data_IF_320813338034
#
_entry.id   IF_320813338034
#
_cell.length_a   1.000
_cell.length_b   1.000
_cell.length_c   1.000
_cell.angle_alpha   90.00
_cell.angle_beta   90.00
_cell.angle_gamma   90.00
#
_symmetry.space_group_name_H-M   'P 1'
#
loop_
_entity.id
_entity.type
_entity.pdbx_description
1 polymer ?
#
# COMPACT_ATOMS: atom_id res chain seq x y z
N UNK A 1 2.01 -1.20 4.90
CA UNK A 1 3.47 -0.97 4.82
C UNK A 1 3.53 -2.61 4.35
N UNK A 2 4.40 -3.02 4.09
CA UNK A 2 4.87 -4.49 4.48
C UNK A 2 5.74 -4.85 5.85
N UNK A 3 4.84 -6.18 6.68
CA UNK A 3 4.94 -6.54 7.80
C UNK A 3 6.65 -6.38 8.16
N UNK A 4 7.39 -6.49 7.57
CA UNK A 4 9.00 -6.85 7.29
C UNK A 4 9.52 -5.53 8.07
N UNK A 5 8.71 -4.35 7.16
CA UNK A 5 9.55 -3.19 7.82
C UNK A 5 8.47 -2.51 8.70
N UNK A 6 7.59 -3.08 9.38
CA UNK A 6 6.87 -2.79 10.39
C UNK A 6 7.83 -3.40 11.76
N UNK A 7 8.62 -4.52 11.23
CA UNK A 7 8.80 -5.10 12.57
C UNK A 7 10.40 -4.11 12.74
N UNK A 8 10.81 -4.13 11.58
CA UNK A 8 12.51 -3.43 11.63
C UNK A 8 12.18 -2.10 12.03
N UNK A 9 11.71 -1.48 11.52
CA UNK A 9 11.06 -0.20 12.38
C UNK A 9 10.98 -0.28 13.37
N UNK A 10 10.29 -1.16 14.44
CA UNK A 10 9.87 -1.46 15.79
C UNK A 10 11.18 -2.11 16.18
N UNK A 11 11.89 -2.69 15.76
CA UNK A 11 13.34 -3.38 16.25
C UNK A 11 14.22 -2.11 16.15
N UNK A 12 14.27 -1.32 15.36
CA UNK A 12 15.34 0.32 15.70
C UNK A 12 14.94 1.06 16.56
N UNK A 13 13.35 0.90 16.91
CA UNK A 13 12.73 2.55 17.25
C UNK A 13 13.31 1.69 18.72
N UNK A 14 12.99 0.99 19.48
CA UNK A 14 13.15 0.41 20.49
C UNK A 14 14.85 0.15 21.09
N UNK A 15 15.08 -0.53 19.78
CA UNK A 15 17.25 -0.43 20.37
C UNK A 15 17.68 1.11 20.40
N UNK A 16 17.25 2.35 20.11
CA UNK A 16 17.66 3.23 20.35
C UNK A 16 17.13 4.11 21.75
N UNK A 17 16.03 3.16 22.59
CA UNK A 17 15.52 3.66 23.87
C UNK A 17 16.51 3.65 24.52
N UNK A 18 17.38 4.41 25.34
CA UNK A 18 18.73 4.12 26.26
C UNK A 18 18.25 3.76 27.59
N UNK A 19 17.30 2.97 27.90
CA UNK A 19 16.59 3.16 29.38
C UNK A 19 16.01 1.46 29.96
N UNK A 20 15.68 0.80 28.52
CA UNK A 20 15.09 -0.30 29.02
C UNK A 20 16.39 -1.33 27.42
N UNK A 21 16.61 -2.08 28.61
CA UNK A 21 17.58 -3.26 27.77
C UNK A 21 17.09 -4.49 28.27
N UNK A 22 15.40 -4.87 28.31
CA UNK A 22 15.35 -5.93 28.84
C UNK A 22 14.25 -6.69 27.34
N UNK A 23 14.80 -8.07 27.23
CA UNK A 23 14.13 -8.59 25.92
C UNK A 23 12.73 -8.89 26.24
N UNK A 24 12.01 -9.01 27.04
CA UNK A 24 10.30 -9.16 27.49
C UNK A 24 9.80 -7.70 26.61
N UNK A 25 10.34 -6.56 27.26
CA UNK A 25 10.06 -5.35 26.62
C UNK A 25 10.31 -5.15 25.04
N UNK A 26 11.36 -5.52 24.49
CA UNK A 26 11.68 -5.72 23.26
C UNK A 26 11.02 -6.66 22.41
N UNK A 27 10.36 -7.56 23.30
CA UNK A 27 9.20 -8.50 22.47
C UNK A 27 8.20 -7.89 22.37
N UNK A 28 7.53 -7.46 23.47
CA UNK A 28 6.26 -6.57 23.35
C UNK A 28 6.45 -5.92 22.55
N UNK A 29 7.21 -4.86 22.77
CA UNK A 29 6.93 -3.21 21.56
C UNK A 29 7.37 -3.97 19.83
N UNK A 30 8.14 -4.90 19.38
CA UNK A 30 7.74 -5.39 18.31
C UNK A 30 6.66 -6.30 18.26
N UNK A 31 5.84 -6.90 18.93
CA UNK A 31 5.09 -7.70 18.72
C UNK A 31 3.67 -6.28 18.25
N UNK A 32 3.76 -5.64 19.67
CA UNK A 32 2.80 -4.26 19.36
C UNK A 32 2.86 -3.30 17.96
N UNK A 33 3.88 -3.24 17.19
CA UNK A 33 4.29 -3.09 16.50
C UNK A 33 3.83 -3.89 15.31
N UNK A 34 3.68 -5.33 14.68
CA UNK A 34 3.14 -6.04 13.77
C UNK A 34 2.07 -6.03 14.24
N UNK A 35 1.51 -6.06 15.36
CA UNK A 35 0.01 -6.98 15.80
C UNK A 35 -1.07 -6.23 14.62
N UNK A 36 -1.32 -4.85 14.79
CA UNK A 36 -2.14 -4.26 13.48
C UNK A 36 -2.70 -5.40 12.02
N UNK A 37 -1.32 -5.75 11.67
CA UNK A 37 -1.31 -6.91 10.30
C UNK A 37 -1.86 -7.98 10.47
N UNK A 38 -1.81 -8.75 11.87
CA UNK A 38 -2.61 -10.05 12.22
C UNK A 38 -3.97 -9.72 12.20
N UNK A 39 -4.51 -8.50 11.71
CA UNK A 39 -5.73 -8.68 11.24
C UNK A 39 -6.15 -9.52 9.97
N UNK A 40 -5.60 -9.82 9.22
CA UNK A 40 -5.67 -10.73 7.88
C UNK A 40 -5.91 -12.13 8.24
N UNK A 41 -5.57 -12.77 9.62
CA UNK A 41 -5.91 -14.08 10.39
C UNK A 41 -7.57 -13.77 10.35
N UNK A 42 -8.13 -12.72 10.55
CA UNK A 42 -9.23 -12.30 11.15
C UNK A 42 -10.04 -12.51 9.72
N UNK A 43 -9.28 -12.75 8.54
CA UNK A 43 -10.30 -12.64 7.24
C UNK A 43 -11.34 -13.51 6.99
N UNK A 44 -11.38 -14.93 7.68
CA UNK A 44 -12.24 -15.95 7.53
C UNK A 44 -13.30 -15.48 8.77
N UNK A 45 -13.24 -14.61 9.54
CA UNK A 45 -14.26 -13.81 10.94
C UNK A 45 -14.81 -13.05 9.75
N UNK A 46 -14.09 -11.80 9.20
CA UNK A 46 -14.67 -10.99 8.15
C UNK A 46 -15.44 -11.81 7.14
N UNK A 47 -15.66 -12.43 6.39
CA UNK A 47 -15.92 -13.33 5.04
C UNK A 47 -17.56 -13.86 5.49
N UNK A 48 -17.47 -14.68 7.37
CA UNK A 48 -18.50 -14.99 7.52
C UNK A 48 -19.45 -13.79 8.14
N UNK A 49 -19.09 -12.61 8.70
CA UNK A 49 -20.02 -11.83 9.49
C UNK A 49 -20.02 -10.29 8.67
N UNK A 50 -19.50 -10.72 7.37
CA UNK A 50 -19.54 -9.49 6.49
C UNK A 50 -19.47 -7.82 7.24
N UNK A 51 -18.24 -7.86 8.83
CA UNK A 51 -18.09 -6.72 9.61
C UNK A 51 -16.96 -5.53 8.88
N UNK A 52 -17.53 -4.68 8.90
CA UNK A 52 -15.90 -3.44 8.34
C UNK A 52 -15.31 -3.95 9.14
N UNK A 53 -15.75 -4.16 10.48
CA UNK A 53 -14.71 -3.58 12.27
C UNK A 53 -13.35 -5.10 11.79
N UNK A 54 -13.83 -6.27 10.81
CA UNK A 54 -12.84 -7.28 10.96
C UNK A 54 -12.44 -7.56 9.04
N UNK A 55 -12.42 -6.24 8.79
CA UNK A 55 -11.64 -6.27 7.13
C UNK A 55 -10.21 -5.81 8.02
N UNK A 56 -9.37 -6.31 7.12
CA UNK A 56 -7.93 -5.94 7.32
C UNK A 56 -7.87 -4.50 6.83
N UNK A 57 -6.93 -3.63 7.91
CA UNK A 57 -7.01 -2.23 7.70
C UNK A 57 -8.49 -1.74 8.23
N UNK A 58 -9.12 -2.46 8.57
CA UNK A 58 -10.58 -1.76 9.32
C UNK A 58 -10.36 -1.74 10.69
N UNK A 59 -10.60 -1.45 11.76
CA UNK A 59 -10.79 -1.27 12.80
C UNK A 59 -9.43 -1.70 13.50
N UNK A 60 -8.74 -2.73 13.55
CA UNK A 60 -6.86 -2.84 13.86
C UNK A 60 -6.14 -1.80 13.05
N UNK A 61 -6.60 -0.81 12.43
CA UNK A 61 -5.50 -0.18 11.58
C UNK A 61 -6.37 1.84 12.37
N UNK A 62 -7.24 1.76 13.54
CA UNK A 62 -7.56 2.98 13.95
C UNK A 62 -6.60 3.33 15.71
N UNK A 63 -6.16 4.32 15.63
CA UNK A 63 -5.11 4.69 16.79
C UNK A 63 -6.41 4.80 17.93
N UNK A 64 -7.36 4.76 18.02
CA UNK A 64 -8.54 5.11 19.29
C UNK A 64 -8.58 3.41 19.93
N UNK A 65 -8.69 2.33 18.58
CA UNK A 65 -8.59 1.01 18.68
C UNK A 65 -7.21 0.01 19.22
N UNK A 66 -6.19 1.33 18.78
CA UNK A 66 -4.93 1.04 19.66
C UNK A 66 -4.98 0.89 21.22
N UNK A 67 -5.65 2.13 21.41
CA UNK A 67 -5.76 2.54 22.95
C UNK A 67 -6.12 1.22 24.05
N UNK A 68 -7.15 0.69 24.07
CA UNK A 68 -7.86 -0.84 24.45
C UNK A 68 -7.00 -1.48 24.35
N UNK A 69 -6.76 -2.06 23.42
CA UNK A 69 -5.86 -3.09 22.72
C UNK A 69 -4.26 -3.33 22.98
N UNK A 70 -3.88 -2.12 23.52
CA UNK A 70 -2.51 -1.95 24.20
C UNK A 70 -2.67 -1.97 25.57
N UNK A 71 -3.64 -1.96 26.43
CA UNK A 71 -3.87 -1.87 27.46
C UNK A 71 -4.41 -3.57 27.86
N UNK A 72 -5.11 -4.39 26.72
CA UNK A 72 -5.34 -5.71 26.49
C UNK A 72 -4.08 -6.84 26.91
N UNK A 73 -3.04 -6.09 26.23
CA UNK A 73 -1.42 -6.46 26.02
C UNK A 73 -0.81 -5.88 26.97
N UNK A 74 -1.03 -5.13 27.83
CA UNK A 74 -0.22 -4.99 28.79
C UNK A 74 -0.43 -5.06 30.12
N UNK A 75 -2.00 -5.60 30.31
CA UNK A 75 -2.32 -6.34 31.16
C UNK A 75 -2.00 -7.73 32.15
N UNK A 76 -1.27 -8.95 31.25
CA UNK A 76 -1.02 -9.89 31.69
C UNK A 76 0.30 -9.62 31.89
N UNK A 77 0.87 -9.09 31.30
CA UNK A 77 2.57 -8.38 31.37
C UNK A 77 2.65 -7.59 32.67
N UNK A 78 1.83 -6.83 33.21
CA UNK A 78 1.71 -6.26 34.29
C UNK A 78 1.62 -7.20 35.38
N UNK A 79 0.59 -8.28 35.10
CA UNK A 79 0.12 -8.86 36.53
C UNK A 79 1.82 -9.98 36.77
N UNK A 80 2.56 -10.21 35.35
CA UNK A 80 3.76 -11.32 35.53
C UNK A 80 4.89 -10.98 35.32
N UNK A 81 5.09 -9.66 36.18
CA UNK A 81 6.50 -8.99 35.67
C UNK A 81 6.39 -8.06 36.51
N UNK A 82 7.60 -7.15 36.85
CA UNK A 82 7.84 -6.03 37.74
C UNK A 82 7.47 -4.86 37.48
N UNK A 83 7.65 -4.26 35.79
CA UNK A 83 6.81 -3.32 35.37
C UNK A 83 5.56 -2.19 35.60
N UNK A 84 5.12 -0.97 35.70
CA UNK A 84 4.45 -0.29 36.04
C UNK A 84 3.27 -0.76 34.58
N UNK A 85 2.26 -0.82 34.76
CA UNK A 85 1.12 -0.81 33.99
C UNK A 85 1.24 0.39 32.93
N UNK A 86 1.16 1.32 33.22
CA UNK A 86 1.13 2.75 32.46
C UNK A 86 2.46 2.85 31.51
N UNK A 87 3.44 2.56 32.13
CA UNK A 87 4.62 1.96 31.30
C UNK A 87 4.42 1.04 30.22
N UNK A 88 3.70 0.10 30.40
CA UNK A 88 3.62 -1.53 29.58
C UNK A 88 2.34 -0.52 28.52
N UNK A 89 1.11 0.14 29.30
CA UNK A 89 0.73 0.61 28.15
C UNK A 89 0.95 1.27 27.25
N UNK A 90 2.00 2.35 27.50
CA UNK A 90 2.14 3.78 26.99
C UNK A 90 3.35 3.06 26.00
N UNK A 91 4.24 1.63 26.19
CA UNK A 91 5.20 1.52 25.33
C UNK A 91 4.50 0.41 23.96
N UNK A 92 3.24 -0.06 24.58
CA UNK A 92 2.38 -0.94 23.20
C UNK A 92 2.09 -0.14 22.75
N UNK A 93 1.12 1.10 23.38
CA UNK A 93 0.41 1.88 22.53
C UNK A 93 1.24 3.09 21.43
N UNK A 94 2.72 3.21 21.90
CA UNK A 94 3.53 4.34 21.18
C UNK A 94 4.01 3.04 19.73
N UNK A 95 4.18 1.81 20.09
CA UNK A 95 4.77 0.65 19.24
C UNK A 95 3.39 0.44 18.08
N UNK A 96 2.20 0.12 18.74
CA UNK A 96 1.00 0.28 17.89
C UNK A 96 1.10 1.51 17.06
N UNK A 97 1.19 2.41 17.60
CA UNK A 97 0.71 3.76 16.91
C UNK A 97 1.78 4.09 15.73
N UNK A 98 3.35 4.01 16.03
CA UNK A 98 4.14 3.52 14.98
C UNK A 98 3.78 2.97 13.98
N UNK A 99 3.44 1.69 13.71
CA UNK A 99 2.66 0.77 12.77
C UNK A 99 1.81 1.89 11.76
N UNK A 100 0.82 2.11 12.69
CA UNK A 100 -0.27 3.12 12.16
C UNK A 100 0.48 4.46 11.15
N UNK A 101 1.30 4.70 11.88
CA UNK A 101 2.08 6.02 11.53
C UNK A 101 2.57 5.69 10.24
N UNK A 102 3.67 4.43 9.83
CA UNK A 102 4.04 3.96 8.79
C UNK A 102 2.94 3.60 7.47
N UNK A 103 1.88 3.08 7.80
CA UNK A 103 0.54 3.27 7.18
C UNK A 103 0.02 4.18 6.76
N UNK A 104 0.26 5.40 7.36
CA UNK A 104 -0.34 6.85 6.60
C UNK A 104 0.71 7.12 5.30
N UNK A 105 1.63 6.70 5.91
CA UNK A 105 2.41 7.01 4.08
C UNK A 105 2.82 6.20 3.80
N UNK A 106 1.70 5.19 3.05
CA UNK A 106 1.76 4.31 1.90
C UNK A 106 0.58 4.95 1.30
N UNK A 107 0.17 4.48 -0.15
CA UNK A 107 -1.00 5.21 -0.76
C UNK A 107 -2.18 4.15 -0.28
N UNK A 108 -2.08 2.98 0.94
CA UNK A 108 -3.28 2.48 1.46
C UNK A 108 -3.75 3.48 2.27
N UNK A 109 -5.33 3.39 2.08
CA UNK A 109 -6.15 4.07 3.27
C UNK A 109 -6.54 3.36 4.54
N UNK A 110 -6.82 4.26 5.75
CA UNK A 110 -6.67 3.12 6.91
C UNK A 110 -7.93 4.37 7.39
N UNK A 111 -8.63 3.99 8.42
CA UNK A 111 -9.63 4.64 9.04
C UNK A 111 -8.97 4.67 10.36
N UNK A 112 -7.83 5.99 10.53
CA UNK A 112 -7.17 6.00 11.71
C UNK A 112 -7.59 6.56 12.72
N UNK A 113 -9.32 7.17 12.92
CA UNK A 113 -9.98 7.62 13.73
C UNK A 113 -11.26 7.02 14.30
N UNK A 114 -11.46 6.15 13.56
CA UNK A 114 -12.64 4.57 13.90
C UNK A 114 -12.48 4.97 15.27
N UNK A 115 -13.92 4.51 15.82
CA UNK A 115 -14.84 4.05 15.30
C UNK A 115 -15.60 5.94 15.62
N UNK A 116 -15.01 6.62 15.91
CA UNK A 116 -15.24 8.02 15.61
C UNK A 116 -15.59 8.68 14.27
N UNK A 117 -15.04 8.05 13.32
CA UNK A 117 -15.21 8.25 12.10
C UNK A 117 -14.54 7.18 11.27
N UNK A 118 -15.69 7.58 9.80
CA UNK A 118 -15.27 6.18 9.03
C UNK A 118 -14.33 6.81 8.08
N UNK A 119 -13.94 8.36 7.80
CA UNK A 119 -13.24 8.53 6.99
C UNK A 119 -11.42 8.25 7.27
N UNK A 120 -11.10 7.65 5.49
CA UNK A 120 -9.94 6.99 5.86
C UNK A 120 -9.06 8.12 5.18
N UNK A 121 -7.71 7.76 5.45
CA UNK A 121 -6.43 8.66 5.55
C UNK A 121 -5.66 8.09 4.63
N UNK A 122 -4.48 8.73 3.57
CA UNK A 122 -3.87 8.08 3.21
C UNK A 122 -2.64 9.45 2.89
N UNK A 123 -1.18 9.45 2.44
CA UNK A 123 -0.45 10.50 2.59
C UNK A 123 -0.21 10.23 1.09
N UNK A 124 0.10 8.46 0.52
CA UNK A 124 0.53 8.67 -0.79
C UNK A 124 2.09 9.18 -0.67
N UNK A 125 2.96 8.65 0.12
CA UNK A 125 4.34 9.20 0.10
C UNK A 125 4.78 7.75 -0.53
N UNK A 126 4.27 6.32 0.07
CA UNK A 126 5.11 5.13 -0.52
C UNK A 126 4.35 3.89 -1.22
N UNK A 127 4.90 3.39 -1.96
CA UNK A 127 3.18 2.55 -2.40
C UNK A 127 3.04 1.07 -1.30
N UNK A 128 1.90 0.76 -1.00
CA UNK A 128 1.29 -0.23 0.11
C UNK A 128 2.09 -1.21 0.10
N UNK A 129 2.51 -1.94 -0.97
CA UNK A 129 3.52 -3.58 -1.36
C UNK A 129 4.62 -2.50 -1.96
N UNK A 130 5.31 -2.15 -1.54
CA UNK A 130 7.13 -2.50 -2.20
C UNK A 130 8.17 -3.00 -2.29
N UNK A 131 7.87 -3.56 -2.97
CA UNK A 131 8.96 -5.32 -2.88
C UNK A 131 10.65 -4.87 -2.51
N UNK A 132 11.00 -3.85 -3.17
CA UNK A 132 12.52 -3.26 -2.69
C UNK A 132 12.32 -3.00 -0.87
N UNK A 133 11.51 -2.29 -0.22
CA UNK A 133 11.65 -2.12 0.71
C UNK A 133 11.05 -3.63 1.77
N UNK A 134 10.41 -4.29 1.36
CA UNK A 134 9.96 -5.59 1.83
C UNK A 134 11.36 -6.58 1.71
N UNK A 135 11.84 -6.38 0.49
CA UNK A 135 13.73 -7.39 0.17
C UNK A 135 14.43 -6.86 1.43
N UNK A 136 14.47 -5.63 1.07
CA UNK A 136 16.09 -4.90 2.14
C UNK A 136 15.03 -5.28 3.34
N UNK A 137 13.94 -4.78 3.70
CA UNK A 137 13.28 -5.33 5.62
C UNK A 137 13.47 -6.52 5.96
N UNK A 138 13.56 -7.75 4.87
CA UNK A 138 13.55 -9.18 5.19
C UNK A 138 14.73 -9.31 5.62
N UNK A 139 15.62 -8.87 4.83
CA UNK A 139 17.40 -9.23 4.86
C UNK A 139 18.27 -8.70 5.99
N UNK A 140 17.32 -7.24 6.63
CA UNK A 140 17.95 -6.75 7.31
C UNK A 140 17.39 -7.48 8.39
N UNK A 141 16.21 -7.92 9.22
CA UNK A 141 15.52 -8.70 9.63
C UNK A 141 16.14 -9.76 10.20
N UNK A 142 16.92 -10.45 9.03
CA UNK A 142 17.46 -11.52 9.14
C UNK A 142 18.93 -11.81 9.10
N UNK A 143 19.17 -10.41 9.21
CA UNK A 143 20.52 -9.98 9.85
C UNK A 143 20.69 -9.70 11.41
N UNK A 144 19.94 -8.73 11.54
CA UNK A 144 19.43 -8.85 13.37
C UNK A 144 19.29 -10.14 13.75
N UNK A 145 19.02 -11.17 13.39
CA UNK A 145 18.60 -12.27 13.92
C UNK A 145 20.33 -13.20 13.73
N UNK A 146 20.76 -13.12 13.25
CA UNK A 146 21.85 -13.97 13.21
C UNK A 146 22.90 -12.71 14.20
N UNK A 147 22.92 -11.59 13.92
CA UNK A 147 24.13 -10.72 14.79
C UNK A 147 23.53 -11.19 16.07
N UNK A 148 21.54 -11.30 16.42
CA UNK A 148 21.60 -11.35 17.45
C UNK A 148 22.07 -12.55 18.76
N UNK A 149 22.16 -13.96 17.89
CA UNK A 149 22.50 -15.19 17.99
C UNK A 149 24.04 -15.46 18.03
N UNK A 150 24.76 -14.22 17.57
CA UNK A 150 26.18 -14.47 17.61
C UNK A 150 27.29 -13.29 19.07
N UNK A 151 26.71 -12.74 19.53
CA UNK A 151 26.16 -11.30 20.48
C UNK A 151 25.81 -12.38 21.94
N UNK A 152 26.71 -11.90 22.87
CA UNK A 152 26.08 -12.07 23.91
C UNK A 152 25.30 -11.31 24.50
N UNK A 153 24.63 -9.80 24.43
CA UNK A 153 23.69 -9.21 24.73
C UNK A 153 23.41 -8.43 23.47
N UNK A 154 22.13 -8.97 23.52
CA UNK A 154 20.96 -8.00 22.25
C UNK A 154 21.22 -7.01 21.95
N UNK A 155 21.68 -6.11 23.00
CA UNK A 155 21.99 -4.51 22.92
C UNK A 155 23.33 -3.86 22.81
N UNK A 156 24.48 -5.25 22.51
CA UNK A 156 25.88 -4.77 21.46
C UNK A 156 25.45 -4.07 20.59
N UNK A 157 24.55 -3.83 19.85
CA UNK A 157 24.06 -3.38 18.38
C UNK A 157 24.05 -1.55 18.33
N UNK A 158 24.12 -1.30 19.18
CA UNK A 158 23.84 0.34 18.90
C UNK A 158 24.48 1.13 17.82
N UNK A 159 25.52 0.78 17.18
CA UNK A 159 25.88 1.08 15.62
C UNK A 159 24.73 0.44 14.48
N UNK A 160 24.47 -1.01 15.05
CA UNK A 160 23.64 -1.03 13.80
C UNK A 160 22.12 -0.36 13.79
N UNK A 161 21.57 -0.11 15.14
CA UNK A 161 20.39 0.68 15.02
C UNK A 161 20.37 2.03 14.41
N UNK A 162 21.67 3.02 14.91
CA UNK A 162 21.90 4.09 14.27
C UNK A 162 22.21 4.06 12.86
N UNK A 163 22.87 3.37 12.34
CA UNK A 163 22.68 3.30 11.04
C UNK A 163 21.33 2.76 10.62
N UNK A 164 20.64 1.92 10.73
CA UNK A 164 19.57 1.98 10.19
C UNK A 164 18.46 2.61 10.64
N UNK A 165 18.38 3.35 11.19
CA UNK A 165 17.87 4.70 11.83
C UNK A 165 18.36 5.70 10.24
N UNK A 166 19.01 6.07 10.08
CA UNK A 166 19.93 7.04 9.38
C UNK A 166 19.45 6.78 7.99
N UNK A 167 19.54 4.99 7.53
CA UNK A 167 18.56 4.74 6.01
C UNK A 167 17.77 4.68 6.30
N UNK A 168 16.66 4.46 7.14
CA UNK A 168 15.09 4.71 6.74
C UNK A 168 14.64 5.90 6.98
N UNK A 169 15.57 6.61 8.40
CA UNK A 169 14.75 7.84 8.46
C UNK A 169 15.25 8.63 7.05
N UNK A 170 16.35 8.56 6.46
CA UNK A 170 17.09 9.41 4.81
C UNK A 170 15.97 8.88 4.08
N UNK A 171 15.68 7.28 3.76
CA UNK A 171 14.70 7.12 2.94
C UNK A 171 12.97 7.29 3.18
N UNK A 172 12.30 7.68 4.19
CA UNK A 172 10.69 8.00 4.58
C UNK A 172 11.51 9.75 4.24
N UNK A 173 11.96 10.40 4.91
CA UNK A 173 12.20 11.46 4.41
C UNK A 173 12.51 12.48 2.93
N UNK A 174 13.37 11.51 2.34
CA UNK A 174 13.50 11.78 1.07
C UNK A 174 12.05 11.16 0.12
N UNK A 175 11.22 10.09 0.41
CA UNK A 175 10.26 10.09 -0.02
C UNK A 175 8.98 10.98 0.32
N UNK A 176 8.90 11.42 1.47
CA UNK A 176 7.90 12.67 1.80
C UNK A 176 8.43 14.25 1.38
N UNK A 177 9.73 14.31 1.00
CA UNK A 177 10.79 15.42 0.55
C UNK A 177 10.20 15.11 -1.25
N UNK A 178 10.33 14.54 -2.06
CA UNK A 178 9.81 14.09 -3.17
C UNK A 178 8.33 14.39 -3.52
N UNK A 179 7.57 14.02 -2.58
CA UNK A 179 6.02 13.67 -2.66
C UNK A 179 5.63 15.18 -2.73
N UNK A 180 6.06 15.78 -1.74
CA UNK A 180 5.72 17.47 -1.95
C UNK A 180 6.20 18.51 -2.33
N UNK A 181 7.65 17.94 -2.96
CA UNK A 181 8.08 18.67 -4.39
C UNK A 181 7.10 19.07 -5.19
N UNK A 182 7.09 17.42 -5.69
CA UNK A 182 6.62 17.45 -7.22
C UNK A 182 5.12 17.69 -6.70
N UNK A 183 4.45 17.48 -6.01
CA UNK A 183 2.74 17.78 -5.80
C UNK A 183 2.45 19.33 -6.16
N UNK A 184 3.74 19.94 -5.57
CA UNK A 184 3.35 21.43 -5.75
C UNK A 184 3.77 22.06 -7.36
N UNK A 185 4.14 21.16 -7.66
CA UNK A 185 4.39 21.41 -9.56
C UNK A 185 3.46 20.90 -10.26
N UNK A 186 2.08 19.78 -10.02
CA UNK A 186 1.61 19.34 -10.52
C UNK A 186 0.06 20.10 -10.72
N UNK A 187 -0.63 20.04 -11.76
CA UNK A 187 -2.25 20.57 -12.33
C UNK A 187 -3.66 19.73 -11.10
N UNK A 188 -4.36 20.10 -11.09
CA UNK A 188 -5.29 19.28 -10.39
C UNK A 188 -5.96 18.06 -10.89
N UNK A 189 -5.74 17.97 -12.38
CA UNK A 189 -5.83 16.73 -12.97
C UNK A 189 -4.94 15.58 -13.32
N UNK A 190 -3.47 16.04 -12.01
CA UNK A 190 -2.52 15.12 -12.01
C UNK A 190 -2.10 14.96 -10.64
N UNK A 191 -1.70 13.45 -10.52
CA UNK A 191 -1.48 12.56 -9.39
C UNK A 191 -0.32 12.09 -9.08
N UNK A 192 0.91 12.59 -7.78
CA UNK A 192 1.97 11.71 -7.61
C UNK A 192 1.54 10.37 -7.25
N UNK A 193 2.35 9.50 -7.91
CA UNK A 193 2.50 8.11 -7.40
C UNK A 193 3.87 7.75 -7.07
N UNK A 194 3.62 7.11 -5.98
CA UNK A 194 5.32 6.55 -5.85
C UNK A 194 5.93 5.32 -7.07
N UNK A 195 6.48 5.00 -7.12
CA UNK A 195 7.17 4.04 -7.83
C UNK A 195 8.20 2.77 -6.82
N UNK A 196 8.72 1.97 -7.56
CA UNK A 196 9.05 1.04 -6.31
C UNK A 196 10.61 1.35 -5.93
N UNK A 197 11.28 1.64 -6.80
CA UNK A 197 12.64 2.33 -6.29
C UNK A 197 12.33 3.78 -5.50
N UNK A 198 13.40 4.34 -4.80
CA UNK A 198 13.22 5.53 -3.78
C UNK A 198 13.22 6.46 -5.00
N UNK A 199 14.44 6.24 -5.77
CA UNK A 199 14.53 7.98 -7.02
C UNK A 199 13.24 7.79 -7.96
N UNK A 200 12.67 7.16 -8.13
CA UNK A 200 10.99 7.22 -9.66
C UNK A 200 9.99 7.26 -8.60
N UNK A 201 9.53 8.20 -10.10
CA UNK A 201 7.92 8.03 -9.26
C UNK A 201 6.81 8.59 -10.61
N UNK A 202 5.78 8.04 -10.76
CA UNK A 202 4.81 8.00 -11.81
C UNK A 202 4.16 9.61 -11.48
N UNK A 203 4.01 10.19 -12.99
CA UNK A 203 2.68 11.23 -12.78
C UNK A 203 1.46 10.52 -13.48
N UNK A 204 0.47 10.13 -12.75
CA UNK A 204 -0.77 10.01 -13.03
C UNK A 204 -1.49 11.15 -13.83
N UNK A 205 -2.61 11.38 -14.93
CA UNK A 205 -3.05 12.35 -15.48
C UNK A 205 -4.74 11.74 -16.11
N UNK A 206 -5.56 12.66 -15.41
CA UNK A 206 -7.03 12.16 -15.67
C UNK A 206 -7.53 14.04 -16.13
N UNK A 207 -7.60 13.96 -17.21
CA UNK A 207 -7.94 15.36 -17.84
C UNK A 207 -8.95 15.37 -18.77
N UNK A 208 -10.23 15.84 -18.43
CA UNK A 208 -11.28 16.49 -19.76
C UNK A 208 -10.44 17.08 -20.99
N UNK A 209 -10.75 16.98 -21.85
CA UNK A 209 -10.58 17.44 -23.30
C UNK A 209 -11.45 17.42 -24.17
N UNK A 210 -12.43 18.56 -24.31
CA UNK A 210 -13.41 18.82 -25.57
C UNK A 210 -14.55 17.99 -25.12
N UNK A 211 -14.25 16.63 -25.71
CA UNK A 211 -15.58 15.61 -25.91
C UNK A 211 -14.55 14.10 -25.93
N UNK A 212 -13.45 14.32 -25.18
CA UNK A 212 -12.75 12.91 -24.54
C UNK A 212 -12.10 13.24 -22.96
N UNK A 213 -11.93 12.03 -22.93
CA UNK A 213 -11.16 12.08 -21.72
C UNK A 213 -9.99 11.09 -21.76
N UNK A 214 -8.68 12.10 -21.28
CA UNK A 214 -7.24 11.64 -21.60
C UNK A 214 -7.07 10.81 -20.19
N UNK A 215 -6.51 9.75 -20.29
CA UNK A 215 -5.76 8.66 -19.04
C UNK A 215 -4.07 8.95 -19.62
N UNK A 216 -3.27 9.26 -18.75
CA UNK A 216 -1.79 8.95 -19.01
C UNK A 216 -0.86 8.85 -17.53
N UNK A 217 0.09 8.08 -17.93
CA UNK A 217 0.96 7.79 -16.97
C UNK A 217 2.37 8.15 -17.58
N UNK A 218 3.55 8.96 -17.03
CA UNK A 218 4.39 9.18 -17.03
C UNK A 218 5.47 8.63 -15.75
N UNK A 219 6.25 7.53 -16.02
CA UNK A 219 7.29 7.15 -14.77
C UNK A 219 8.26 7.88 -15.18
N UNK A 220 9.10 8.76 -14.34
CA UNK A 220 10.23 9.54 -13.92
C UNK A 220 11.21 9.01 -13.12
N UNK A 221 12.28 9.12 -13.30
CA UNK A 221 13.48 8.60 -12.65
C UNK A 221 14.21 9.96 -12.37
N UNK A 222 14.62 10.43 -10.67
CA UNK A 222 15.40 11.57 -10.43
C UNK A 222 16.88 11.38 -11.30
N UNK A 223 17.26 9.90 -11.55
CA UNK A 223 19.21 9.74 -11.77
C UNK A 223 18.85 8.88 -13.01
N UNK A 224 17.47 7.89 -13.12
CA UNK A 224 17.68 7.41 -13.80
C UNK A 224 16.64 7.54 -15.10
N UNK A 225 16.68 7.59 -16.60
CA UNK A 225 15.14 7.04 -17.29
C UNK A 225 14.36 5.97 -16.83
N UNK A 226 13.15 5.84 -17.07
CA UNK A 226 12.23 5.30 -16.31
C UNK A 226 12.18 4.72 -17.81
N UNK A 227 12.35 2.69 -17.00
CA UNK A 227 12.64 1.81 -18.25
C UNK A 227 10.87 1.91 -18.93
N UNK A 228 9.48 1.79 -17.95
CA UNK A 228 8.08 2.21 -18.77
C UNK A 228 8.14 3.15 -19.69
N UNK A 229 7.37 2.77 -20.90
CA UNK A 229 7.42 4.09 -21.90
C UNK A 229 5.84 4.13 -21.15
N UNK A 230 5.28 5.85 -21.55
CA UNK A 230 4.10 5.94 -21.73
C UNK A 230 3.14 5.82 -21.81
N UNK A 231 2.28 5.38 -20.94
CA UNK A 231 0.58 5.15 -21.50
C UNK A 231 -0.10 6.20 -21.30
N UNK A 232 -0.80 6.33 -22.61
CA UNK A 232 -1.59 7.15 -22.79
C UNK A 232 -2.97 6.71 -23.96
N UNK A 233 -3.94 7.05 -22.91
CA UNK A 233 -5.03 6.60 -23.20
C UNK A 233 -6.22 7.59 -23.79
N UNK A 234 -7.13 7.74 -25.07
CA UNK A 234 -8.17 9.03 -24.72
C UNK A 234 -9.45 8.41 -24.80
N UNK A 235 -10.44 8.43 -24.51
CA UNK A 235 -11.73 7.87 -24.01
C UNK A 235 -12.87 8.60 -24.48
N UNK A 236 -13.68 8.56 -25.46
CA UNK A 236 -14.84 9.48 -25.33
C UNK A 236 -15.69 9.44 -24.18
N UNK A 237 -15.99 11.27 -23.95
CA UNK A 237 -16.93 11.24 -22.52
C UNK A 237 -18.20 10.84 -22.79
N UNK A 238 -18.70 10.41 -24.17
CA UNK A 238 -20.23 10.18 -24.29
C UNK A 238 -20.19 9.22 -25.08
N UNK A 239 -21.54 8.76 -25.16
CA UNK A 239 -21.83 7.63 -26.29
C UNK A 239 -21.11 5.87 -24.93
N UNK A 240 -21.27 4.86 -26.20
CA UNK A 240 -21.46 3.17 -25.82
C UNK A 240 -20.16 3.33 -25.14
N UNK A 241 -19.13 3.82 -25.26
CA UNK A 241 -17.65 3.62 -24.85
C UNK A 241 -17.75 3.92 -23.45
N UNK A 242 -18.10 5.20 -22.85
CA UNK A 242 -18.45 6.01 -21.84
C UNK A 242 -19.24 5.04 -20.82
N UNK A 243 -19.91 4.53 -21.11
CA UNK A 243 -21.07 3.77 -20.41
C UNK A 243 -20.60 2.12 -20.01
N UNK A 244 -19.79 1.90 -20.93
CA UNK A 244 -19.10 0.80 -20.52
C UNK A 244 -17.99 0.87 -19.65
N UNK A 245 -17.38 1.87 -19.97
CA UNK A 245 -16.00 1.94 -18.77
C UNK A 245 -16.72 1.93 -17.48
N UNK A 246 -17.99 2.57 -17.66
CA UNK A 246 -18.38 3.43 -16.02
C UNK A 246 -19.10 1.97 -15.54
N UNK A 247 -19.93 1.56 -16.18
CA UNK A 247 -19.85 0.17 -15.84
C UNK A 247 -18.99 -0.77 -14.77
N UNK A 248 -17.65 -1.22 -15.65
CA UNK A 248 -16.68 -1.73 -15.71
C UNK A 248 -15.98 -0.98 -13.87
N UNK A 249 -15.57 0.49 -14.09
CA UNK A 249 -15.26 1.26 -12.63
C UNK A 249 -15.95 0.77 -11.60
N UNK A 250 -17.41 1.08 -11.66
CA UNK A 250 -18.23 0.64 -10.28
C UNK A 250 -18.29 -0.66 -10.19
N UNK A 251 -18.06 -1.83 -11.14
CA UNK A 251 -17.91 -3.29 -10.89
C UNK A 251 -16.88 -4.02 -10.37
N UNK A 252 -15.50 -2.83 -10.89
CA UNK A 252 -14.29 -2.81 -10.16
C UNK A 252 -13.98 -2.68 -8.70
N UNK A 253 -15.08 -1.82 -8.00
CA UNK A 253 -15.34 -1.70 -6.78
C UNK A 253 -15.79 -2.88 -5.65
N UNK A 254 -15.70 -3.78 -6.52
CA UNK A 254 -15.99 -4.96 -5.49
C UNK A 254 -14.77 -5.67 -5.35
N UNK A 255 -13.65 -5.00 -6.25
CA UNK A 255 -12.36 -5.65 -5.75
C UNK A 255 -11.46 -5.16 -4.62
N UNK A 256 -10.97 -5.65 -3.65
CA UNK A 256 -10.62 -4.96 -2.60
C UNK A 256 -9.40 -4.30 -3.36
N UNK A 257 -8.29 -4.05 -4.37
CA UNK A 257 -7.37 -3.62 -5.16
C UNK A 257 -8.23 -2.17 -5.29
N UNK A 258 -9.06 -2.21 -6.52
CA UNK A 258 -9.94 -1.09 -7.22
C UNK A 258 -10.69 -0.30 -6.12
N UNK A 259 -11.24 -0.98 -4.75
CA UNK A 259 -11.46 -0.17 -4.08
C UNK A 259 -10.94 0.93 -3.15
N UNK A 260 -8.91 0.66 -3.03
CA UNK A 260 -8.07 1.40 -2.18
C UNK A 260 -7.78 2.59 -2.87
N UNK A 261 -7.42 2.30 -4.41
CA UNK A 261 -6.60 2.94 -5.48
C UNK A 261 -7.72 4.02 -6.29
N UNK A 262 -7.21 5.29 -7.02
CA UNK A 262 -7.73 5.75 -7.66
C UNK A 262 -6.78 6.28 -9.30
N UNK A 263 -6.17 5.59 -9.35
CA UNK A 263 -5.55 5.79 -10.86
C UNK A 263 -5.48 4.77 -11.58
N UNK A 264 -6.94 4.79 -12.28
CA UNK A 264 -7.08 3.62 -13.19
C UNK A 264 -7.09 4.53 -14.66
N UNK A 265 -6.24 3.30 -15.81
CA UNK A 265 -6.42 3.26 -17.03
C UNK A 265 -7.39 2.74 -17.54
N UNK A 266 -8.43 2.81 -18.19
CA UNK A 266 -9.62 1.98 -18.74
C UNK A 266 -9.08 1.97 -20.16
N UNK A 267 -9.12 0.72 -20.77
CA UNK A 267 -8.93 0.10 -22.56
C UNK A 267 -10.35 -0.35 -22.88
N UNK A 268 -10.52 -0.21 -24.09
CA UNK A 268 -11.93 -1.30 -24.76
C UNK A 268 -11.11 -1.78 -25.81
N UNK A 269 -11.16 -3.33 -25.83
CA UNK A 269 -11.15 -4.07 -26.70
C UNK A 269 -12.23 -5.21 -27.54
N UNK A 270 -12.85 -4.12 -28.75
CA UNK A 270 -13.45 -5.41 -29.76
C UNK A 270 -13.72 -6.91 -29.83
N UNK A 271 -14.12 -7.48 -29.38
CA UNK A 271 -14.46 -8.77 -30.03
C UNK A 271 -14.58 -9.23 -30.95
N UNK A 272 -13.77 -9.47 -32.35
CA UNK A 272 -14.57 -9.09 -33.48
C UNK A 272 -15.83 -10.47 -33.79
N UNK A 273 -15.47 -11.68 -32.99
CA UNK A 273 -16.91 -12.71 -33.10
C UNK A 273 -17.99 -12.65 -32.71
N UNK A 274 -18.27 -11.82 -31.27
CA UNK A 274 -19.42 -12.69 -30.43
C UNK A 274 -19.87 -10.80 -30.17
N UNK A 275 -20.25 -9.88 -30.59
CA UNK A 275 -20.80 -8.80 -30.53
C UNK A 275 -20.15 -8.72 -29.04
N UNK A 276 -18.98 -8.36 -28.57
CA UNK A 276 -19.24 -8.01 -27.27
C UNK A 276 -17.70 -7.71 -27.18
N UNK A 277 -17.60 -6.48 -26.22
CA UNK A 277 -16.42 -5.63 -25.48
C UNK A 277 -15.47 -6.23 -24.34
N UNK A 278 -14.70 -6.12 -24.66
CA UNK A 278 -14.12 -6.56 -23.31
C UNK A 278 -13.39 -4.98 -22.68
N UNK A 279 -13.91 -4.68 -21.53
CA UNK A 279 -13.63 -3.74 -20.69
C UNK A 279 -11.88 -3.75 -19.71
N UNK A 280 -10.93 -3.51 -20.45
CA UNK A 280 -9.75 -3.42 -19.15
C UNK A 280 -9.33 -2.38 -18.14
N UNK A 281 -9.70 -2.52 -17.19
CA UNK A 281 -8.67 -1.28 -16.24
C UNK A 281 -7.60 -1.54 -15.65
N UNK A 282 -6.35 -1.01 -15.76
CA UNK A 282 -5.38 -1.45 -15.31
C UNK A 282 -5.09 -0.43 -14.43
N UNK A 283 -4.42 -0.98 -13.25
CA UNK A 283 -4.56 -0.03 -11.91
C UNK A 283 -2.77 0.37 -11.83
N UNK A 284 -2.98 1.89 -12.41
CA UNK A 284 -1.29 2.76 -11.75
C UNK A 284 -0.42 2.52 -11.02
N UNK A 285 -1.18 2.27 -9.90
CA UNK A 285 -0.27 2.17 -8.98
C UNK A 285 0.54 0.46 -8.92
N UNK A 286 0.28 -0.49 -9.63
CA UNK A 286 0.66 -1.86 -9.89
C UNK A 286 1.35 -1.88 -10.66
N UNK A 287 1.91 -0.97 -11.52
CA UNK A 287 2.57 -0.47 -13.32
C UNK A 287 3.83 -1.35 -12.71
N UNK A 288 4.33 -2.07 -13.37
CA UNK A 288 5.89 -2.51 -13.62
C UNK A 288 6.14 -3.09 -15.21
N UNK A 289 6.94 -3.39 -15.53
CA UNK A 289 7.63 -3.35 -17.12
C UNK A 289 7.44 -4.48 -17.55
N UNK A 290 6.85 -5.75 -16.50
CA UNK A 290 6.26 -7.15 -16.93
C UNK A 290 4.61 -7.28 -16.55
N UNK A 291 3.82 -6.59 -15.69
CA UNK A 291 3.02 -7.04 -14.81
C UNK A 291 2.23 -5.72 -14.49
N UNK A 292 1.01 -5.44 -14.67
CA UNK A 292 0.02 -4.69 -13.70
C UNK A 292 -1.16 -5.70 -13.23
N UNK A 293 -1.29 -5.00 -11.73
CA UNK A 293 -3.14 -5.64 -11.52
C UNK A 293 -3.95 -4.83 -12.28
N UNK A 294 -5.11 -5.61 -12.67
CA UNK A 294 -5.89 -5.55 -13.75
C UNK A 294 -7.60 -5.64 -13.54
N UNK A 295 -8.38 -5.25 -13.93
CA UNK A 295 -9.68 -5.89 -13.49
C UNK A 295 -10.28 -5.58 -15.24
N UNK A 296 -10.51 -7.05 -16.00
CA UNK A 296 -11.50 -7.08 -17.06
C UNK A 296 -12.91 -7.62 -16.71
N UNK A 297 -13.66 -6.95 -17.11
CA UNK A 297 -14.65 -7.40 -17.69
C UNK A 297 -15.34 -7.58 -19.33
N UNK A 298 -16.15 -8.67 -19.67
CA UNK A 298 -16.68 -8.61 -20.66
C UNK A 298 -18.17 -8.22 -20.95
N UNK A 299 -18.49 -7.20 -21.96
CA UNK A 299 -20.01 -6.42 -21.65
C UNK A 299 -20.61 -6.91 -23.31
N UNK A 300 -21.70 -7.44 -22.71
CA UNK A 300 -23.20 -7.17 -24.35
C UNK A 300 -23.28 -5.53 -24.61
N UNK A 301 -22.52 -5.20 -25.31
CA UNK A 301 -22.69 -3.85 -25.52
C UNK A 301 -24.62 -3.13 -25.80
N UNK A 302 -25.15 -4.16 -26.16
CA UNK A 302 -26.44 -3.32 -26.32
C UNK A 302 -27.42 -3.45 -24.61
N UNK A 303 -27.13 -4.67 -24.46
CA UNK A 303 -27.94 -5.39 -23.04
C UNK A 303 -27.24 -4.36 -21.63
N UNK A 304 -25.71 -4.08 -21.79
CA UNK A 304 -25.02 -3.63 -20.75
C UNK A 304 -24.43 -4.67 -19.84
N UNK A 305 -24.80 -5.88 -19.77
CA UNK A 305 -24.80 -7.36 -19.18
C UNK A 305 -23.18 -7.81 -19.18
N UNK A 306 -22.70 -7.90 -18.33
CA UNK A 306 -21.36 -8.58 -17.93
C UNK A 306 -21.92 -9.93 -17.94
N UNK A 307 -20.86 -10.70 -18.96
CA UNK A 307 -21.18 -11.91 -19.69
C UNK A 307 -20.01 -12.85 -18.73
N UNK A 308 -18.60 -11.86 -18.28
CA UNK A 308 -17.68 -12.65 -17.80
C UNK A 308 -17.04 -11.32 -17.35
N UNK A 309 -16.28 -11.70 -15.80
CA UNK A 309 -15.65 -10.76 -15.07
C UNK A 309 -14.50 -11.36 -14.16
N UNK A 310 -13.00 -10.93 -14.44
CA UNK A 310 -12.17 -11.67 -14.00
C UNK A 310 -10.92 -10.64 -13.36
N UNK A 311 -10.01 -10.88 -12.23
CA UNK A 311 -8.99 -9.89 -12.04
C UNK A 311 -8.12 -10.38 -11.69
N UNK A 312 -6.47 -10.11 -12.10
CA UNK A 312 -6.23 -10.46 -11.80
C UNK A 312 -4.33 -10.07 -11.74
N UNK A 313 -2.94 -9.94 -12.09
CA UNK A 313 -1.79 -9.58 -12.66
C UNK A 313 -0.85 -10.07 -13.27
N UNK A 314 -2.01 -10.83 -14.27
CA UNK A 314 -1.00 -11.13 -15.57
C UNK A 314 -1.84 -9.95 -16.74
N UNK A 315 -1.01 -9.56 -17.26
CA UNK A 315 -1.40 -8.33 -18.38
C UNK A 315 -2.04 -9.30 -19.49
N UNK A 316 -2.79 -9.59 -19.94
CA UNK A 316 -3.55 -9.79 -21.55
C UNK A 316 -3.09 -10.02 -22.00
N UNK A 317 -2.32 -11.25 -22.70
CA UNK A 317 -1.63 -10.81 -23.91
C UNK A 317 -1.76 -9.97 -25.51
N UNK A 318 -3.43 -9.94 -25.54
CA UNK A 318 -3.73 -8.58 -26.22
C UNK A 318 -3.20 -6.91 -25.80
N UNK A 319 -2.92 -6.93 -24.36
CA UNK A 319 -2.45 -5.59 -23.91
C UNK A 319 -0.96 -5.89 -23.99
N UNK A 320 0.06 -6.60 -24.37
CA UNK A 320 1.65 -6.55 -23.81
C UNK A 320 1.93 -5.69 -25.59
N UNK A 321 2.96 -4.49 -25.07
CA UNK A 321 3.38 -3.74 -25.83
C UNK A 321 4.08 -4.31 -27.00
N UNK A 322 4.50 -5.85 -26.70
CA UNK A 322 5.46 -6.23 -27.58
C UNK A 322 4.68 -6.65 -29.20
N UNK A 323 3.47 -6.45 -29.03
CA UNK A 323 2.90 -6.49 -30.52
C UNK A 323 2.84 -4.82 -31.11
N UNK A 324 4.32 -3.46 -31.40
CA UNK A 324 4.04 -3.04 -32.22
C UNK A 324 3.93 -3.89 -33.21
N UNK A 325 2.76 -3.58 -34.31
CA UNK A 325 2.93 -3.93 -35.70
C UNK A 325 4.16 -3.40 -36.14
N UNK A 326 5.35 -4.42 -36.45
CA UNK A 326 6.64 -3.31 -37.73
C UNK A 326 5.57 -3.23 -38.85
N UNK A 327 5.97 -1.81 -38.56
CA UNK A 327 5.80 -0.95 -39.51
C UNK A 327 7.06 -0.65 -40.47
#
# INVERSE_FOLDING_TARGET
MDSFTHIVVGIIVYGLIPVVKDPLLFYFAVFMASLPDLDVLLSPLQKKYHSYYLTHRGGSHSIVIGIPIAALFALPLWIFSHYNFLFLWGLGWSFYSLHLGLDLLTMSSIPFLYPFSHKEFKFKCERSVNVYLMVTSGLNFILFVILSALSESFFSFRWWYLVMTMLYGTYFLHRIVLKVWISKRLTPTQQFLPDLVPCAYGIYQNREVSHHREYSIHHKGLLFPSPLSPINQQIPMEGLEADLISIAIKRAQKYRFFQKWDAVIPYIVPLKDQNRIRVVLILCESLTPKYAYFYLGELNPESHQILYETDGFDLPSALSPSSSPNH
#
